data_IF_189133621662
#
_entry.id   IF_189133621662
#
_cell.length_a   1.000
_cell.length_b   1.000
_cell.length_c   1.000
_cell.angle_alpha   90.00
_cell.angle_beta   90.00
_cell.angle_gamma   90.00
#
_symmetry.space_group_name_H-M   'P 1'
#
loop_
_entity.id
_entity.type
_entity.pdbx_description
1 polymer ?
#
# COMPACT_ATOMS: atom_id res chain seq x y z
N UNK A 1 12.11 20.93 -8.50
CA UNK A 1 13.03 19.99 -8.52
C UNK A 1 12.69 18.73 -8.08
N UNK A 2 12.45 17.48 -8.57
CA UNK A 2 12.09 16.33 -8.44
C UNK A 2 11.36 15.52 -7.51
N UNK A 3 10.20 15.49 -8.21
CA UNK A 3 9.78 14.30 -7.47
C UNK A 3 10.02 13.04 -6.99
N UNK A 4 10.04 13.02 -5.49
CA UNK A 4 10.74 11.76 -4.69
C UNK A 4 9.92 11.09 -4.07
N UNK A 5 8.50 11.44 -4.13
CA UNK A 5 7.70 10.06 -3.13
C UNK A 5 7.24 8.67 -3.74
N UNK A 6 7.38 8.83 -4.40
CA UNK A 6 6.51 7.56 -5.43
C UNK A 6 7.30 6.40 -5.25
N UNK A 7 8.78 6.56 -4.77
CA UNK A 7 9.49 4.90 -5.03
C UNK A 7 9.72 3.79 -4.18
N UNK A 8 9.27 4.57 -2.78
CA UNK A 8 9.27 3.57 -1.79
C UNK A 8 8.13 2.69 -1.53
N UNK A 9 6.95 3.51 -1.67
CA UNK A 9 5.56 3.04 -1.59
C UNK A 9 5.42 1.94 -2.84
N UNK A 10 6.07 2.31 -3.82
CA UNK A 10 5.17 1.49 -5.27
C UNK A 10 6.25 0.20 -5.15
N UNK A 11 7.67 0.33 -4.68
CA UNK A 11 8.00 -0.70 -4.26
C UNK A 11 8.20 -2.32 -2.90
N UNK A 12 7.18 -1.28 -2.42
CA UNK A 12 6.61 -2.45 -1.13
C UNK A 12 5.26 -3.05 -1.63
N UNK A 13 4.73 -1.91 -2.60
CA UNK A 13 3.04 -3.09 -3.12
C UNK A 13 4.10 -4.06 -4.14
N UNK A 14 5.03 -3.71 -5.22
CA UNK A 14 5.29 -4.85 -5.97
C UNK A 14 5.99 -6.13 -5.06
N UNK A 15 6.28 -5.96 -3.95
CA UNK A 15 7.26 -6.76 -3.47
C UNK A 15 5.76 -8.04 -2.65
N UNK A 16 4.49 -7.25 -2.38
CA UNK A 16 3.71 -7.38 -2.31
C UNK A 16 2.71 -8.40 -2.98
N UNK A 17 2.35 -8.02 -4.19
CA UNK A 17 2.18 -8.72 -5.24
C UNK A 17 3.04 -9.78 -5.87
N UNK A 18 3.91 -9.95 -5.60
CA UNK A 18 5.01 -10.52 -5.52
C UNK A 18 4.64 -12.03 -4.76
N UNK A 19 4.68 -11.49 -3.44
CA UNK A 19 4.44 -13.04 -2.73
C UNK A 19 2.90 -13.32 -2.59
N UNK A 20 1.84 -13.12 -3.17
CA UNK A 20 0.65 -12.92 -3.81
C UNK A 20 1.08 -14.29 -4.65
N UNK A 21 1.53 -13.58 -5.75
CA UNK A 21 1.72 -14.61 -6.81
C UNK A 21 2.87 -16.19 -6.32
N UNK A 22 4.03 -16.02 -5.90
CA UNK A 22 4.41 -16.92 -5.28
C UNK A 22 3.68 -17.76 -4.51
N UNK A 23 2.53 -17.38 -3.57
CA UNK A 23 1.52 -17.94 -2.98
C UNK A 23 0.86 -19.08 -4.12
N UNK A 24 0.45 -18.24 -4.99
CA UNK A 24 -0.84 -19.06 -6.38
C UNK A 24 0.19 -20.00 -6.56
N UNK A 25 1.09 -19.83 -7.15
CA UNK A 25 2.33 -21.05 -7.29
C UNK A 25 2.78 -21.96 -6.19
N UNK A 26 2.81 -21.55 -5.38
CA UNK A 26 2.81 -22.76 -3.84
C UNK A 26 1.56 -23.47 -4.14
N UNK A 27 0.08 -22.83 -3.95
CA UNK A 27 -0.98 -23.67 -4.53
C UNK A 27 -1.52 -24.51 -5.13
N UNK A 28 -0.28 -24.35 -6.59
CA UNK A 28 -0.05 -25.34 -7.70
C UNK A 28 0.80 -26.48 -7.34
N UNK A 29 2.03 -26.07 -6.64
CA UNK A 29 2.51 -27.49 -5.93
C UNK A 29 1.56 -28.32 -4.35
N UNK A 30 1.35 -27.72 -4.07
CA UNK A 30 0.17 -28.28 -2.88
C UNK A 30 -0.84 -28.91 -3.65
N UNK A 31 -1.50 -28.70 -4.97
CA UNK A 31 -2.58 -29.66 -5.48
C UNK A 31 -1.64 -30.43 -5.89
N UNK A 32 -0.53 -30.39 -6.77
CA UNK A 32 0.19 -31.58 -7.17
C UNK A 32 0.95 -32.93 -5.74
N UNK A 33 0.73 -32.51 -5.04
CA UNK A 33 1.52 -33.45 -3.62
C UNK A 33 -0.25 -33.87 -3.38
N UNK A 34 -1.02 -33.20 -3.34
CA UNK A 34 -2.28 -34.00 -2.97
C UNK A 34 -2.96 -35.39 -3.93
N UNK A 35 -2.33 -35.17 -5.30
CA UNK A 35 -2.75 -35.53 -6.31
C UNK A 35 -1.53 -37.17 -6.19
N UNK A 36 -0.27 -36.60 -5.82
CA UNK A 36 0.53 -38.01 -5.86
C UNK A 36 0.00 -38.57 -4.29
N UNK A 37 -0.23 -37.54 -3.22
CA UNK A 37 -0.46 -38.81 -2.10
C UNK A 37 -2.04 -39.72 -2.61
N UNK A 38 -2.67 -39.23 -3.33
CA UNK A 38 -4.03 -40.18 -4.02
C UNK A 38 -3.88 -41.10 -4.86
N UNK A 39 -2.37 -40.68 -5.63
CA UNK A 39 -2.10 -41.92 -6.71
C UNK A 39 -1.33 -43.10 -5.67
N UNK A 40 -0.28 -42.98 -4.65
CA UNK A 40 0.51 -43.60 -3.95
C UNK A 40 -0.77 -44.47 -3.28
N UNK A 41 -1.58 -44.03 -2.36
CA UNK A 41 -2.67 -44.43 -2.20
C UNK A 41 -3.99 -45.56 -3.00
N UNK A 42 -3.50 -45.60 -4.12
CA UNK A 42 -4.28 -46.56 -5.22
C UNK A 42 -3.22 -47.44 -5.65
N UNK A 43 -2.01 -47.71 -5.26
CA UNK A 43 -0.84 -48.68 -5.68
C UNK A 43 -0.64 -49.30 -3.55
N UNK A 44 -1.04 -50.50 -4.16
CA UNK A 44 -1.02 -51.74 -3.20
C UNK A 44 0.57 -52.22 -2.78
N UNK A 45 0.95 -51.45 -2.82
CA UNK A 45 2.40 -52.20 -1.98
C UNK A 45 3.13 -51.10 -0.88
N UNK A 46 4.12 -51.88 -0.05
CA UNK A 46 4.83 -51.05 0.59
C UNK A 46 5.32 -49.62 0.74
N UNK A 47 5.87 -49.87 -0.42
CA UNK A 47 6.64 -48.94 -0.88
C UNK A 47 5.88 -48.16 -1.04
N UNK A 48 5.06 -47.64 -1.72
CA UNK A 48 3.80 -46.90 -1.62
C UNK A 48 2.92 -45.88 -0.38
N UNK A 49 3.36 -46.45 0.50
CA UNK A 49 2.79 -46.08 1.49
C UNK A 49 4.29 -45.32 2.18
N UNK A 50 5.29 -45.17 2.21
CA UNK A 50 6.26 -44.76 2.78
C UNK A 50 6.26 -43.40 1.87
N UNK A 51 6.41 -43.54 0.33
CA UNK A 51 6.07 -42.34 -0.66
C UNK A 51 4.89 -41.32 -0.11
N UNK A 52 3.27 -42.26 0.05
CA UNK A 52 2.44 -41.53 0.53
C UNK A 52 2.70 -40.44 1.65
N UNK A 53 3.51 -41.46 2.51
CA UNK A 53 3.28 -40.60 4.30
C UNK A 53 4.42 -39.26 3.46
N UNK A 54 5.60 -39.56 2.81
CA UNK A 54 6.78 -38.27 2.28
C UNK A 54 5.87 -37.23 1.55
N UNK A 55 4.28 -37.53 0.57
CA UNK A 55 3.81 -36.83 -0.06
C UNK A 55 2.56 -35.99 0.71
N UNK A 56 2.38 -37.09 1.87
CA UNK A 56 1.31 -36.03 2.94
C UNK A 56 2.39 -34.68 3.58
N UNK A 57 3.86 -35.34 4.26
CA UNK A 57 4.11 -34.11 4.90
C UNK A 57 4.41 -32.99 4.24
N UNK A 58 5.27 -33.48 2.58
CA UNK A 58 5.15 -32.32 1.40
C UNK A 58 4.04 -31.09 1.44
N UNK A 59 3.05 -32.00 1.42
CA UNK A 59 1.43 -31.43 1.54
C UNK A 59 1.56 -30.30 2.51
N UNK A 60 1.45 -30.84 3.93
CA UNK A 60 1.21 -30.58 5.42
C UNK A 60 2.54 -29.04 5.32
N UNK A 61 3.59 -29.05 5.16
CA UNK A 61 4.26 -28.29 4.94
C UNK A 61 4.12 -27.26 3.97
N UNK A 62 4.01 -27.57 2.70
CA UNK A 62 3.34 -26.22 1.62
C UNK A 62 2.00 -25.34 2.01
N UNK A 63 1.16 -26.53 2.79
CA UNK A 63 -0.05 -25.64 3.16
C UNK A 63 0.21 -24.60 4.27
N UNK A 64 0.72 -25.34 5.34
CA UNK A 64 1.67 -24.61 6.60
C UNK A 64 2.30 -22.86 6.10
N UNK A 65 3.46 -23.36 5.13
CA UNK A 65 3.56 -21.93 4.29
C UNK A 65 2.40 -21.36 3.63
N UNK A 66 2.07 -21.56 2.88
CA UNK A 66 0.76 -20.38 2.14
C UNK A 66 -0.33 -20.07 3.09
N UNK A 67 -0.21 -20.84 4.54
CA UNK A 67 -1.26 -19.88 5.78
C UNK A 67 -0.32 -18.93 6.06
N UNK A 68 1.03 -19.09 6.45
CA UNK A 68 1.61 -17.99 6.59
C UNK A 68 2.09 -16.87 6.24
N UNK A 69 2.01 -17.00 5.08
CA UNK A 69 2.28 -16.04 4.02
C UNK A 69 0.61 -15.41 4.00
N UNK A 70 -0.46 -15.76 3.62
CA UNK A 70 -1.57 -14.92 3.72
C UNK A 70 -1.67 -14.48 4.91
N UNK A 71 -1.59 -15.15 5.89
CA UNK A 71 -1.57 -14.34 7.25
C UNK A 71 -1.07 -12.98 7.53
N UNK A 72 0.25 -12.85 6.61
CA UNK A 72 1.37 -12.23 6.59
C UNK A 72 0.47 -10.95 5.87
N UNK A 73 0.42 -11.21 4.58
CA UNK A 73 -0.02 -10.22 3.80
C UNK A 73 -1.61 -9.63 4.39
N UNK A 74 -2.67 -10.17 5.08
CA UNK A 74 -3.95 -10.17 5.59
C UNK A 74 -3.66 -9.33 6.94
N UNK A 75 -2.43 -9.37 7.91
CA UNK A 75 -2.22 -8.81 8.58
C UNK A 75 -1.68 -6.63 8.25
N UNK A 76 -0.89 -6.66 7.49
CA UNK A 76 -0.94 -5.89 6.47
C UNK A 76 -1.80 -5.10 6.33
N UNK A 77 -2.39 -5.49 5.80
CA UNK A 77 -4.15 -5.14 4.87
C UNK A 77 -4.56 -4.71 5.71
N UNK A 78 -5.29 -5.06 7.24
CA UNK A 78 -5.44 -4.88 8.24
C UNK A 78 -4.99 -3.94 8.87
N UNK A 79 -3.53 -3.78 9.05
CA UNK A 79 -2.70 -2.05 9.34
C UNK A 79 -2.76 -1.10 8.15
N UNK A 80 -2.81 -1.34 7.57
CA UNK A 80 -2.91 -0.21 5.88
C UNK A 80 -4.25 -0.23 6.15
N UNK A 81 -5.54 -0.75 6.02
CA UNK A 81 -7.05 -0.52 5.55
C UNK A 81 -7.71 -0.23 6.41
N UNK A 82 -7.31 -0.17 8.25
CA UNK A 82 -7.56 0.10 9.35
C UNK A 82 -6.94 1.07 9.77
N UNK A 83 -5.80 0.98 10.03
CA UNK A 83 -5.12 2.37 10.22
C UNK A 83 -4.08 3.28 9.12
N UNK A 84 -4.20 3.77 8.07
CA UNK A 84 -3.49 4.59 7.13
C UNK A 84 -4.71 5.59 6.38
N UNK A 85 -5.87 5.32 7.12
CA UNK A 85 -6.73 6.29 6.23
C UNK A 85 -7.08 7.34 6.94
N UNK A 86 -6.39 8.41 7.74
CA UNK A 86 -6.30 9.66 7.20
C UNK A 86 -5.46 10.51 8.40
N UNK A 87 -4.81 10.57 9.07
CA UNK A 87 -3.88 11.47 9.95
C UNK A 87 -2.91 12.26 9.28
N UNK A 88 -2.20 12.04 8.72
CA UNK A 88 -0.38 11.69 8.34
C UNK A 88 -0.23 13.01 6.87
N UNK A 89 0.04 12.93 6.07
CA UNK A 89 0.56 13.33 4.80
C UNK A 89 0.10 14.17 3.92
N UNK A 90 -1.17 13.46 3.22
CA UNK A 90 -1.44 13.56 1.94
C UNK A 90 -2.90 15.14 2.03
N UNK A 91 -3.88 14.63 3.20
CA UNK A 91 -4.85 15.29 3.68
C UNK A 91 -4.29 16.74 3.79
N UNK A 92 -3.31 15.84 5.16
CA UNK A 92 -2.51 17.21 6.33
C UNK A 92 -2.43 18.28 4.87
N UNK A 93 -1.14 17.64 3.89
CA UNK A 93 -0.95 18.86 3.36
C UNK A 93 -1.58 19.46 2.41
N UNK A 94 -2.53 18.72 1.91
CA UNK A 94 -3.48 19.45 0.76
C UNK A 94 -4.08 20.48 1.60
N UNK A 95 -4.17 20.19 2.64
CA UNK A 95 -5.49 21.44 3.75
C UNK A 95 -4.52 22.44 3.97
N UNK A 96 -3.11 22.05 4.55
CA UNK A 96 -2.37 22.94 4.82
C UNK A 96 -1.87 23.86 3.47
N UNK A 97 -1.51 23.34 1.94
CA UNK A 97 -1.29 24.07 1.00
C UNK A 97 -2.74 24.71 0.19
N UNK A 98 -3.68 24.26 0.71
CA UNK A 98 -5.23 25.72 0.66
C UNK A 98 -5.28 26.19 1.59
N UNK A 99 -4.68 26.25 2.66
CA UNK A 99 -4.89 27.14 3.61
C UNK A 99 -3.40 28.20 3.43
N UNK A 100 -2.38 28.04 3.07
CA UNK A 100 -1.35 28.86 2.38
C UNK A 100 -1.71 30.04 1.33
N UNK A 101 -2.38 28.94 0.26
CA UNK A 101 -3.05 29.76 -0.81
C UNK A 101 -4.39 30.93 -0.42
N UNK A 102 -4.75 30.67 0.63
CA UNK A 102 -6.05 31.51 0.72
C UNK A 102 -5.29 32.74 2.15
N UNK A 103 -4.35 32.19 2.53
CA UNK A 103 -3.39 32.88 3.72
C UNK A 103 -2.34 34.04 2.48
N UNK A 104 -2.42 33.47 1.07
CA UNK A 104 -1.79 34.62 0.54
C UNK A 104 -2.64 35.28 -0.66
N UNK A 105 -3.88 34.76 -0.86
CA UNK A 105 -4.66 35.68 -1.55
C UNK A 105 -5.71 36.71 -1.15
N UNK A 106 -5.66 36.61 0.72
CA UNK A 106 -6.28 37.51 1.64
C UNK A 106 -5.01 38.60 1.85
N UNK A 107 -3.66 38.29 2.30
CA UNK A 107 -2.54 39.02 2.34
C UNK A 107 -2.30 39.95 1.07
N UNK A 108 -2.78 39.45 -0.24
CA UNK A 108 -2.98 40.26 -1.32
C UNK A 108 -3.84 41.26 -1.40
N UNK A 109 -4.85 40.85 -1.11
CA UNK A 109 -6.05 41.61 -1.10
C UNK A 109 -5.88 42.92 -0.11
N UNK A 110 -5.38 42.51 0.89
CA UNK A 110 -5.14 43.76 2.15
C UNK A 110 -3.48 44.73 1.36
N UNK A 111 -3.48 44.48 1.07
CA UNK A 111 -1.83 44.97 0.80
C UNK A 111 -2.09 45.71 -0.63
N UNK A 112 -3.10 45.44 -1.77
CA UNK A 112 -3.73 46.13 -2.13
C UNK A 112 -5.05 47.40 -2.04
N UNK A 113 -5.79 46.90 -0.97
CA UNK A 113 -6.81 47.92 -0.34
C UNK A 113 -5.05 48.88 0.32
N UNK A 114 -4.59 48.41 0.68
CA UNK A 114 -3.73 49.47 1.86
C UNK A 114 -2.86 50.14 0.58
N UNK A 115 -2.18 49.95 -0.53
CA UNK A 115 -2.23 50.40 -1.63
C UNK A 115 -2.93 51.67 -2.61
N UNK A 116 -4.27 51.27 -2.46
CA UNK A 116 -5.25 52.02 -3.51
C UNK A 116 -5.61 53.16 -2.12
N UNK A 117 -5.83 53.08 -0.64
CA UNK A 117 -5.67 53.82 0.21
C UNK A 117 -4.50 55.07 0.40
N UNK A 118 -3.55 54.38 0.25
CA UNK A 118 -2.51 55.36 0.24
C UNK A 118 -2.33 56.45 -1.03
N UNK A 119 -2.47 55.64 -2.48
CA UNK A 119 -2.41 56.33 -3.50
C UNK A 119 -3.49 57.22 -3.60
N UNK A 120 -4.67 56.93 -2.79
CA UNK A 120 -5.90 57.97 -3.00
C UNK A 120 -5.46 59.58 -2.15
N UNK A 121 -4.81 58.67 -0.74
CA UNK A 121 -4.56 60.24 0.39
C UNK A 121 -3.24 60.87 -0.32
N UNK A 122 -2.75 60.14 -2.02
CA UNK A 122 -1.63 60.53 -2.34
C UNK A 122 -2.03 61.85 -2.96
N UNK A 123 -3.30 61.54 -4.09
CA UNK A 123 -3.27 62.23 -4.72
C UNK A 123 -4.60 63.39 -4.45
N UNK A 124 -5.10 63.32 -2.87
CA UNK A 124 -6.00 64.36 -2.28
C UNK A 124 -4.74 65.45 -1.71
N UNK A 125 -3.62 65.22 -1.36
CA UNK A 125 -2.71 65.94 -0.89
C UNK A 125 -1.84 66.75 -1.85
N UNK A 126 -1.76 66.04 -3.47
CA UNK A 126 -1.56 67.29 -4.25
C UNK A 126 -2.70 68.06 -5.18
N UNK A 127 -4.23 68.15 -4.95
CA UNK A 127 -5.00 69.21 -5.08
C UNK A 127 -5.37 70.00 -4.09
N UNK A 128 -4.87 70.66 -3.58
CA UNK A 128 -4.46 72.01 -2.28
C UNK A 128 -3.50 72.63 -2.44
#
# INVERSE_FOLDING_TARGET
MSASGASSSGLKLNQRLKVISDVDQKITELVKHAQACILELSREKQISKTKMEEHSSAFKKCLNSIEADLSGQMQYLSHVCVGTAHQGTTFASQQRTMLAERSFDSLRDHLEAINNTHLSQTNDVQME
#
